data_IF_357675876027
#
_entry.id   IF_357675876027
#
_cell.length_a   1.000
_cell.length_b   1.000
_cell.length_c   1.000
_cell.angle_alpha   90.00
_cell.angle_beta   90.00
_cell.angle_gamma   90.00
#
_symmetry.space_group_name_H-M   'P 1'
#
loop_
_entity.id
_entity.type
_entity.pdbx_description
1 polymer ?
#
# COMPACT_ATOMS: atom_id res chain seq x y z
N UNK A 1 13.04 -20.93 8.09
CA UNK A 1 11.43 -21.01 8.07
C UNK A 1 11.63 -22.37 7.93
N UNK A 2 10.64 -23.36 8.22
CA UNK A 2 10.42 -24.73 7.99
C UNK A 2 9.17 -24.76 7.55
N UNK A 3 9.43 -25.94 6.47
CA UNK A 3 7.96 -25.71 5.41
C UNK A 3 6.45 -26.42 6.04
N UNK A 4 6.32 -26.30 7.27
CA UNK A 4 4.91 -26.34 7.26
C UNK A 4 4.57 -24.69 8.27
N UNK A 5 5.69 -24.33 8.50
CA UNK A 5 5.60 -22.95 9.32
C UNK A 5 4.94 -22.39 7.86
N UNK A 6 5.61 -22.37 6.46
CA UNK A 6 5.86 -21.34 5.68
C UNK A 6 4.29 -21.91 4.90
N UNK A 7 3.83 -22.82 4.81
CA UNK A 7 2.20 -22.98 4.41
C UNK A 7 1.20 -22.58 4.91
N UNK A 8 1.53 -22.34 6.42
CA UNK A 8 0.46 -21.57 7.56
C UNK A 8 0.33 -20.30 6.95
N UNK A 9 1.43 -19.59 6.54
CA UNK A 9 1.66 -18.06 6.75
C UNK A 9 1.03 -18.10 4.86
N UNK A 10 0.72 -18.88 4.13
CA UNK A 10 0.30 -18.73 2.94
C UNK A 10 -1.10 -19.08 3.35
N UNK A 11 -1.57 -19.75 4.02
CA UNK A 11 -3.19 -20.14 4.29
C UNK A 11 -3.36 -18.59 5.02
N UNK A 12 -2.94 -18.00 5.95
CA UNK A 12 -3.26 -16.73 6.94
C UNK A 12 -3.43 -16.14 5.73
N UNK A 13 -2.32 -15.44 4.62
CA UNK A 13 -2.91 -14.28 3.47
C UNK A 13 -3.66 -15.00 2.41
N UNK A 14 -4.33 -16.09 2.26
CA UNK A 14 -5.10 -16.48 1.78
C UNK A 14 -4.74 -17.07 0.73
N UNK A 15 -3.28 -17.50 0.13
CA UNK A 15 -2.76 -17.86 -0.94
C UNK A 15 -3.04 -19.01 -1.26
N UNK A 16 -3.43 -19.42 -2.80
CA UNK A 16 -3.48 -20.42 -2.93
C UNK A 16 -2.29 -21.30 -3.07
N UNK A 17 -2.34 -23.09 -3.07
CA UNK A 17 -0.57 -23.74 -3.14
C UNK A 17 -1.16 -23.62 -4.73
N UNK A 18 -1.72 -23.36 -5.24
CA UNK A 18 -1.18 -23.44 -7.16
C UNK A 18 -0.73 -22.26 -7.59
N UNK A 19 -0.99 -20.79 -6.70
CA UNK A 19 -0.18 -19.45 -6.95
C UNK A 19 1.48 -19.60 -6.72
N UNK A 20 1.57 -20.57 -5.33
CA UNK A 20 2.81 -20.74 -4.96
C UNK A 20 4.04 -20.99 -5.81
N UNK A 21 3.90 -21.45 -7.15
CA UNK A 21 4.78 -22.04 -7.82
C UNK A 21 5.22 -20.38 -8.69
N UNK A 22 4.00 -19.33 -8.19
CA UNK A 22 4.77 -18.21 -9.21
C UNK A 22 5.21 -17.05 -7.79
N UNK A 23 5.44 -17.55 -6.96
CA UNK A 23 5.77 -16.51 -5.53
C UNK A 23 6.88 -17.46 -4.69
N UNK A 24 7.82 -16.42 -4.71
CA UNK A 24 9.40 -16.72 -4.02
C UNK A 24 8.86 -16.61 -2.39
N UNK A 25 9.47 -17.63 -1.45
CA UNK A 25 9.47 -17.45 -0.17
C UNK A 25 10.16 -16.08 0.20
N UNK A 26 10.42 -15.52 -0.19
CA UNK A 26 10.64 -13.98 -0.09
C UNK A 26 9.23 -12.85 0.16
N UNK A 27 8.86 -12.80 -1.03
CA UNK A 27 7.62 -12.52 -1.20
C UNK A 27 6.73 -12.45 -0.23
N UNK A 28 6.10 -13.52 0.03
CA UNK A 28 5.33 -13.94 1.16
C UNK A 28 5.42 -13.92 2.36
N UNK A 29 7.22 -13.80 2.83
CA UNK A 29 7.24 -13.36 4.06
C UNK A 29 7.11 -11.83 4.31
N UNK A 30 7.05 -11.48 3.01
CA UNK A 30 7.42 -9.81 3.17
C UNK A 30 5.65 -8.96 3.43
N UNK A 31 4.70 -9.86 2.29
CA UNK A 31 3.24 -9.78 2.29
C UNK A 31 2.76 -9.81 4.04
N UNK A 32 3.21 -10.95 4.38
CA UNK A 32 2.99 -11.48 5.92
C UNK A 32 3.81 -10.31 6.69
N UNK A 33 4.44 -9.89 6.62
CA UNK A 33 5.07 -8.88 7.97
C UNK A 33 4.37 -7.32 7.21
N UNK A 34 3.92 -7.07 5.88
CA UNK A 34 2.71 -5.32 5.72
C UNK A 34 1.51 -6.12 6.18
N UNK A 35 0.97 -7.06 6.05
CA UNK A 35 -0.59 -7.98 6.48
C UNK A 35 -0.64 -7.62 8.01
N UNK A 36 0.98 -7.72 8.67
CA UNK A 36 0.63 -7.06 10.46
C UNK A 36 0.77 -6.32 10.46
N UNK A 37 1.10 -5.35 9.65
CA UNK A 37 0.94 -3.58 9.70
C UNK A 37 -0.43 -2.68 9.77
N UNK A 38 -0.71 -4.19 8.62
CA UNK A 38 -2.42 -3.23 8.22
C UNK A 38 -2.93 -2.88 9.83
N UNK A 39 -2.91 -3.56 10.49
CA UNK A 39 -3.47 -3.35 11.97
C UNK A 39 -3.07 -2.52 13.01
N UNK A 40 -1.91 -2.30 12.18
CA UNK A 40 -1.30 -0.99 13.52
C UNK A 40 -1.79 0.51 13.54
N UNK A 41 -2.45 0.45 15.02
CA UNK A 41 -3.82 2.09 15.28
C UNK A 41 -2.41 2.81 15.31
N UNK A 42 -1.13 2.98 15.47
CA UNK A 42 0.28 3.75 15.86
C UNK A 42 0.40 4.35 14.70
N UNK A 43 -0.14 4.44 13.56
CA UNK A 43 -0.16 5.62 12.53
C UNK A 43 -1.18 7.03 12.85
N UNK A 44 0.15 7.32 13.79
CA UNK A 44 -1.16 8.56 14.22
C UNK A 44 -1.61 9.68 13.82
N UNK A 45 -1.71 9.58 12.26
CA UNK A 45 -2.21 10.68 11.64
C UNK A 45 -2.58 9.80 10.07
N UNK A 46 -3.37 9.85 9.80
CA UNK A 46 -4.50 9.33 8.61
C UNK A 46 -4.18 10.64 8.17
N UNK A 47 -3.84 10.59 6.72
CA UNK A 47 -3.24 11.61 6.07
C UNK A 47 -4.91 12.22 5.65
N UNK A 48 -4.79 13.59 5.61
CA UNK A 48 -6.42 14.13 5.15
C UNK A 48 -6.75 14.74 3.42
N UNK A 49 -7.32 14.76 2.97
CA UNK A 49 -7.88 15.20 1.15
C UNK A 49 -6.99 16.44 1.31
N UNK A 50 -7.03 17.73 2.68
CA UNK A 50 -6.17 18.76 2.71
C UNK A 50 -4.56 19.00 2.76
N UNK A 51 -4.23 17.93 3.46
CA UNK A 51 -2.57 17.32 4.05
C UNK A 51 -2.23 17.30 2.16
N UNK A 52 -2.81 16.38 1.53
CA UNK A 52 -2.54 15.94 0.23
C UNK A 52 -2.72 17.29 -0.92
N UNK A 53 -4.01 17.85 -0.32
CA UNK A 53 -3.98 19.04 -1.46
C UNK A 53 -2.60 20.15 -1.00
N UNK A 54 -2.29 20.79 0.11
CA UNK A 54 -1.42 21.04 0.80
C UNK A 54 0.25 20.91 -0.02
N UNK A 55 0.18 19.36 -0.05
CA UNK A 55 1.31 18.69 -0.42
C UNK A 55 1.63 19.08 -1.74
N UNK A 56 0.81 19.19 -2.50
CA UNK A 56 0.70 19.17 -4.23
C UNK A 56 0.44 21.20 -4.70
N UNK A 57 0.04 21.88 -3.55
CA UNK A 57 0.49 23.54 -3.98
C UNK A 57 1.41 23.58 -3.91
N UNK A 58 2.10 22.80 -2.78
CA UNK A 58 3.84 23.21 -2.16
C UNK A 58 4.73 22.63 -3.63
N UNK A 59 4.29 21.39 -4.31
CA UNK A 59 4.88 20.68 -4.97
C UNK A 59 4.77 21.96 -6.47
N UNK A 60 3.77 22.12 -7.14
CA UNK A 60 3.16 23.38 -7.84
C UNK A 60 4.08 24.65 -8.21
N UNK A 61 4.36 25.00 -6.88
CA UNK A 61 5.27 25.98 -6.36
C UNK A 61 6.77 26.06 -6.62
N UNK A 62 7.22 24.81 -6.52
CA UNK A 62 8.69 24.29 -6.82
C UNK A 62 8.68 24.11 -8.03
N UNK A 63 7.73 23.02 -8.59
CA UNK A 63 7.67 23.25 -9.86
C UNK A 63 7.01 23.64 -11.16
N UNK A 64 7.62 24.76 -11.80
CA UNK A 64 6.71 25.49 -11.97
C UNK A 64 6.30 25.03 -13.83
N UNK A 65 5.49 24.08 -13.88
CA UNK A 65 5.15 23.89 -15.04
C UNK A 65 4.96 22.49 -15.32
N UNK A 66 5.51 21.57 -14.72
CA UNK A 66 5.56 20.14 -14.75
C UNK A 66 4.45 19.66 -14.34
N UNK A 67 3.46 20.08 -14.54
CA UNK A 67 2.06 19.72 -13.55
C UNK A 67 1.09 18.47 -14.27
N UNK A 68 1.82 18.36 -15.78
CA UNK A 68 0.61 17.15 -16.67
C UNK A 68 1.34 15.27 -16.01
N UNK A 69 2.64 15.81 -15.89
CA UNK A 69 3.01 14.25 -15.41
C UNK A 69 3.00 13.86 -14.32
N UNK A 70 2.87 14.63 -13.05
CA UNK A 70 2.64 14.42 -11.98
C UNK A 70 1.04 14.29 -11.55
N UNK A 71 0.18 14.79 -12.14
CA UNK A 71 -1.39 14.61 -11.82
C UNK A 71 -2.07 13.26 -12.04
N UNK A 72 -1.00 12.47 -13.25
CA UNK A 72 -1.32 10.91 -13.14
C UNK A 72 -0.73 9.90 -12.65
N UNK A 73 0.20 10.50 -11.48
CA UNK A 73 0.73 9.88 -10.82
C UNK A 73 0.18 9.85 -8.98
N UNK A 74 -0.44 11.34 -8.68
CA UNK A 74 -1.08 11.46 -7.53
C UNK A 74 -2.86 10.82 -7.58
N UNK A 75 -2.90 11.32 -8.97
CA UNK A 75 -4.39 10.34 -8.90
C UNK A 75 -4.56 8.76 -8.98
N UNK A 76 -3.66 8.46 -9.23
CA UNK A 76 -3.34 6.64 -8.96
C UNK A 76 -3.05 6.64 -7.28
N UNK A 77 -2.33 7.70 -6.63
CA UNK A 77 -2.45 6.93 -5.00
C UNK A 77 -3.52 8.05 -4.68
N UNK A 78 -4.14 9.06 -4.86
CA UNK A 78 -5.77 9.42 -4.69
C UNK A 78 -6.94 7.92 -4.78
N UNK A 79 -6.96 7.34 -5.97
CA UNK A 79 -7.49 6.53 -6.45
C UNK A 79 -7.45 4.81 -5.49
N UNK A 80 -6.05 4.54 -5.33
CA UNK A 80 -5.49 3.67 -4.43
C UNK A 80 -6.08 3.50 -2.62
N UNK A 81 -5.58 5.57 -2.36
CA UNK A 81 -5.77 5.54 -1.03
C UNK A 81 -7.16 5.75 -0.95
N UNK A 82 -8.02 5.98 -2.05
CA UNK A 82 -9.58 6.33 -1.53
C UNK A 82 -10.49 4.87 -1.69
N UNK A 83 -9.62 3.82 -1.90
CA UNK A 83 -10.06 2.43 -1.91
C UNK A 83 -10.00 2.28 -0.26
N UNK A 84 -9.04 2.39 0.88
CA UNK A 84 -9.03 2.40 2.04
C UNK A 84 -9.72 3.66 2.79
N UNK A 85 -10.45 4.54 2.33
CA UNK A 85 -11.54 5.29 3.04
C UNK A 85 -12.84 4.67 2.50
N UNK A 86 -12.76 3.78 2.12
CA UNK A 86 -14.71 2.96 1.88
C UNK A 86 -15.08 2.87 3.51
N UNK A 87 -15.99 3.83 4.02
CA UNK A 87 -17.08 3.72 4.44
C UNK A 87 -16.60 3.29 6.09
N UNK A 88 -16.48 4.43 7.16
CA UNK A 88 -17.27 4.86 8.37
C UNK A 88 -17.00 6.09 8.66
#
# INVERSE_FOLDING_TARGET
>A
MTTPLFLLRCVQLGISIRDLDLLTIGMVNDMYAESSNDEYKGYAQIATQSDFDAFWQNLCVLYNDNVLTLDVHLSILYLNGGVLYGNN
#
